data_IF_647915498891
#
_entry.id   IF_647915498891
#
_cell.length_a   1.000
_cell.length_b   1.000
_cell.length_c   1.000
_cell.angle_alpha   90.00
_cell.angle_beta   90.00
_cell.angle_gamma   90.00
#
_symmetry.space_group_name_H-M   'P 1'
#
loop_
_entity.id
_entity.type
_entity.pdbx_description
1 polymer ?
#
# COMPACT_ATOMS: atom_id res chain seq x y z
N UNK A 1 7.48 -22.82 9.87
CA UNK A 1 8.72 -21.65 8.96
C UNK A 1 9.79 -21.31 9.88
N UNK A 2 10.90 -21.72 9.37
CA UNK A 2 12.36 -21.00 9.85
C UNK A 2 11.93 -19.81 9.68
N UNK A 3 12.64 -18.74 10.16
CA UNK A 3 12.77 -17.56 9.92
C UNK A 3 13.67 -17.29 9.50
N UNK A 4 14.07 -16.08 8.38
CA UNK A 4 15.07 -16.06 7.65
C UNK A 4 15.81 -14.30 8.22
N UNK A 5 15.02 -13.83 9.06
CA UNK A 5 15.15 -12.58 9.57
C UNK A 5 13.91 -12.18 11.15
N UNK A 6 14.33 -12.43 12.34
CA UNK A 6 13.57 -11.67 13.53
C UNK A 6 13.66 -10.52 13.91
N UNK A 7 12.61 -9.71 14.62
CA UNK A 7 13.22 -8.47 15.53
C UNK A 7 12.35 -8.70 16.48
N UNK A 8 12.75 -8.18 17.66
CA UNK A 8 11.84 -7.87 18.63
C UNK A 8 10.91 -6.75 19.13
N UNK A 9 9.61 -6.38 19.21
CA UNK A 9 9.57 -4.98 19.81
C UNK A 9 8.29 -5.45 20.59
N UNK A 10 8.86 -4.24 22.09
CA UNK A 10 8.14 -4.55 22.98
C UNK A 10 7.79 -6.25 23.81
N UNK A 11 6.65 -6.67 23.59
CA UNK A 11 6.57 -8.44 23.84
C UNK A 11 6.06 -9.03 22.34
N UNK A 12 6.26 -8.63 21.29
CA UNK A 12 5.81 -9.01 20.17
C UNK A 12 7.52 -9.34 19.80
N UNK A 13 7.57 -10.69 18.75
CA UNK A 13 8.58 -11.32 17.69
C UNK A 13 7.92 -11.43 16.58
N UNK A 14 8.60 -10.14 15.86
CA UNK A 14 8.10 -10.11 13.95
C UNK A 14 9.30 -11.45 13.51
N UNK A 15 8.67 -11.84 12.52
CA UNK A 15 9.73 -13.02 11.82
C UNK A 15 9.13 -13.01 10.61
N UNK A 16 10.23 -12.92 9.51
CA UNK A 16 10.02 -13.41 7.66
C UNK A 16 10.63 -13.91 7.69
N UNK A 17 9.81 -15.64 6.87
CA UNK A 17 10.50 -16.28 6.33
C UNK A 17 11.21 -16.32 4.71
N UNK A 18 10.79 -15.10 4.36
CA UNK A 18 11.05 -14.96 2.79
C UNK A 18 11.66 -13.24 2.60
N UNK A 19 12.06 -12.56 3.82
CA UNK A 19 12.29 -11.49 3.32
C UNK A 19 13.76 -11.33 4.42
N UNK A 20 14.61 -10.26 4.22
CA UNK A 20 15.99 -10.39 4.81
C UNK A 20 15.97 -9.27 5.88
N UNK A 21 14.90 -8.42 6.08
CA UNK A 21 14.57 -7.61 7.07
C UNK A 21 13.32 -7.47 7.43
N UNK A 22 13.41 -6.71 8.80
CA UNK A 22 11.71 -6.13 9.05
C UNK A 22 10.91 -5.18 8.77
N UNK A 23 10.09 -5.26 8.55
CA UNK A 23 9.32 -3.79 8.49
C UNK A 23 9.07 -3.05 9.76
N UNK A 24 8.77 -2.02 10.07
CA UNK A 24 8.80 -1.11 10.78
C UNK A 24 7.04 -1.16 11.29
N UNK A 25 6.50 -1.84 11.96
CA UNK A 25 5.68 -2.18 12.35
C UNK A 25 4.35 -0.95 12.71
N UNK A 26 3.70 -0.70 12.15
CA UNK A 26 2.82 0.83 12.11
C UNK A 26 1.47 0.55 12.68
N UNK A 27 1.33 -1.21 12.87
CA UNK A 27 0.12 -1.98 13.28
C UNK A 27 -0.26 -1.87 15.07
N UNK A 28 0.76 -1.45 15.50
CA UNK A 28 0.66 -1.09 17.10
C UNK A 28 0.54 0.10 17.74
N UNK A 29 0.36 1.55 16.38
CA UNK A 29 0.37 2.46 16.77
C UNK A 29 -1.51 2.87 16.69
N UNK A 30 -2.01 3.72 17.61
CA UNK A 30 -3.32 4.45 17.76
C UNK A 30 -2.96 5.27 17.29
N UNK A 31 -3.48 6.09 16.56
CA UNK A 31 -3.74 7.46 16.23
C UNK A 31 -5.40 7.44 16.02
N UNK A 32 -5.79 9.03 16.09
CA UNK A 32 -7.03 9.53 15.92
C UNK A 32 -6.87 9.80 13.99
N UNK A 33 -7.81 9.38 13.59
CA UNK A 33 -8.31 9.45 12.05
C UNK A 33 -8.70 10.71 11.94
N UNK A 34 -7.84 11.68 11.39
CA UNK A 34 -7.73 13.34 10.70
C UNK A 34 -7.37 13.37 9.60
N UNK A 35 -7.89 14.37 8.63
CA UNK A 35 -7.32 14.29 7.22
C UNK A 35 -5.88 15.00 7.57
N UNK A 36 -4.44 15.12 7.02
CA UNK A 36 -4.12 16.12 7.01
C UNK A 36 -3.70 17.30 5.50
N UNK A 37 -2.89 17.94 5.68
CA UNK A 37 -2.84 18.91 4.79
C UNK A 37 -2.00 18.64 3.63
N UNK A 38 -1.76 17.58 3.52
CA UNK A 38 -1.11 16.43 2.61
C UNK A 38 -2.29 15.80 2.02
N UNK A 39 -3.78 15.82 2.65
CA UNK A 39 -5.01 15.10 2.33
C UNK A 39 -5.10 13.63 3.09
N UNK A 40 -3.70 12.92 3.43
CA UNK A 40 -3.67 11.49 3.50
C UNK A 40 -3.58 11.07 5.01
N UNK A 41 -4.04 10.09 5.32
CA UNK A 41 -4.70 9.92 6.71
C UNK A 41 -3.54 9.20 7.84
N UNK A 42 -2.30 9.36 7.46
CA UNK A 42 -1.39 9.02 8.28
C UNK A 42 -1.00 7.33 8.81
N UNK A 43 -0.62 7.02 9.44
CA UNK A 43 -1.09 5.56 9.60
C UNK A 43 -1.94 5.13 9.58
N UNK A 44 -2.92 5.77 9.19
CA UNK A 44 -4.75 4.68 9.07
C UNK A 44 -4.89 4.67 7.08
N UNK A 45 -3.53 5.41 6.89
CA UNK A 45 -3.11 5.35 4.94
C UNK A 45 -2.91 4.24 4.59
N UNK A 46 -3.67 3.23 4.74
CA UNK A 46 -3.21 1.76 4.32
C UNK A 46 -2.26 1.72 3.32
N UNK A 47 -1.57 2.56 1.99
CA UNK A 47 -0.55 2.27 0.85
C UNK A 47 0.33 3.18 1.70
N UNK A 48 0.89 2.90 2.71
CA UNK A 48 1.84 3.53 2.67
C UNK A 48 2.97 2.68 3.24
N UNK A 49 2.28 1.75 4.43
CA UNK A 49 2.87 0.66 4.86
C UNK A 49 2.75 -0.73 4.51
N UNK A 50 3.09 -1.89 4.81
CA UNK A 50 2.31 -3.22 4.98
C UNK A 50 1.56 -2.90 5.66
N UNK A 51 0.58 -3.78 5.65
CA UNK A 51 -1.38 -3.68 6.80
C UNK A 51 -0.90 -5.01 7.20
N UNK A 52 -1.65 -5.23 8.43
CA UNK A 52 -1.76 -6.25 9.26
C UNK A 52 -3.06 -7.24 7.81
N UNK A 53 -2.79 -8.38 7.55
CA UNK A 53 -4.05 -8.69 6.93
C UNK A 53 -5.00 -9.14 7.05
N UNK A 54 -6.19 -9.01 6.62
CA UNK A 54 -7.16 -9.05 7.10
C UNK A 54 -8.28 -9.71 5.92
N UNK A 55 -9.20 -10.47 6.34
CA UNK A 55 -9.81 -11.20 5.69
C UNK A 55 -10.98 -10.46 4.70
N UNK A 56 -11.40 -9.14 5.11
CA UNK A 56 -12.00 -8.23 4.25
C UNK A 56 -11.63 -7.72 3.10
N UNK A 57 -10.18 -7.81 3.14
CA UNK A 57 -8.94 -7.17 2.55
C UNK A 57 -7.72 -7.58 1.78
N UNK A 58 -8.11 -8.85 1.54
CA UNK A 58 -7.15 -9.88 1.19
C UNK A 58 -6.31 -9.30 -0.33
N UNK A 59 -6.74 -8.79 -0.74
CA UNK A 59 -6.09 -7.73 -2.05
C UNK A 59 -4.70 -7.19 -1.20
N UNK A 60 -5.14 -6.22 -0.31
CA UNK A 60 -4.00 -5.75 0.39
C UNK A 60 -2.66 -5.57 0.63
N UNK A 61 -2.73 -7.35 0.59
CA UNK A 61 -1.12 -7.87 0.76
C UNK A 61 -0.41 -7.29 -0.99
N UNK A 62 -0.79 -7.04 -1.83
CA UNK A 62 -0.49 -6.68 -3.07
C UNK A 62 -0.37 -5.08 -3.14
N UNK A 63 -0.13 -4.16 -2.18
CA UNK A 63 -0.27 -3.11 -2.45
C UNK A 63 1.43 -2.52 -3.21
N UNK A 64 1.35 -2.08 -4.44
CA UNK A 64 2.60 -1.79 -4.24
C UNK A 64 3.67 -0.79 -3.61
N UNK A 65 4.80 -1.28 -3.37
CA UNK A 65 6.12 -0.14 -3.01
C UNK A 65 5.99 1.26 -3.84
N UNK A 66 6.45 2.00 -3.16
CA UNK A 66 6.39 3.26 -3.70
C UNK A 66 7.69 3.33 -5.12
N UNK A 67 6.95 4.07 -5.79
CA UNK A 67 8.29 3.83 -6.78
C UNK A 67 8.61 2.54 -7.55
N UNK A 68 8.13 1.39 -7.14
CA UNK A 68 7.96 -0.07 -7.63
C UNK A 68 7.41 -0.43 -9.26
N UNK A 69 6.35 0.67 -9.37
CA UNK A 69 5.62 0.48 -10.62
C UNK A 69 5.80 2.17 -11.20
N UNK A 70 6.51 2.36 -12.00
CA UNK A 70 6.39 3.16 -13.06
C UNK A 70 5.73 4.36 -14.05
N UNK A 71 4.41 3.24 -13.83
CA UNK A 71 3.11 3.84 -14.34
C UNK A 71 2.22 3.97 -13.11
N UNK A 72 2.31 4.13 -12.18
CA UNK A 72 1.77 4.22 -10.73
C UNK A 72 2.05 5.43 -10.03
N UNK A 73 2.81 6.64 -11.01
CA UNK A 73 3.09 7.53 -9.82
C UNK A 73 2.57 8.39 -9.56
N UNK A 74 1.34 9.17 -10.46
CA UNK A 74 -0.03 9.70 -9.91
C UNK A 74 -0.22 8.91 -8.66
N UNK A 75 -0.33 7.82 -7.91
CA UNK A 75 -0.57 7.58 -6.54
C UNK A 75 -0.02 7.83 -5.43
N UNK A 76 1.28 8.22 -5.68
CA UNK A 76 2.20 9.02 -4.38
C UNK A 76 2.61 10.62 -5.42
N UNK A 77 1.70 11.13 -6.02
CA UNK A 77 1.86 12.55 -6.16
C UNK A 77 1.10 13.50 -5.41
N UNK A 78 2.39 14.19 -4.13
CA UNK A 78 1.62 15.31 -3.28
C UNK A 78 1.78 16.32 -4.26
N UNK A 79 0.04 16.88 -4.05
CA UNK A 79 -0.28 18.32 -5.04
C UNK A 79 0.71 19.51 -4.31
N UNK A 80 1.37 20.67 -5.05
CA UNK A 80 1.84 22.21 -3.92
C UNK A 80 1.04 23.16 -4.31
N UNK A 81 0.90 23.80 -4.02
CA UNK A 81 0.63 25.38 -4.78
C UNK A 81 1.31 25.76 -5.41
N UNK A 82 2.31 25.50 -6.31
CA UNK A 82 2.79 25.77 -7.64
C UNK A 82 1.98 25.05 -8.62
N UNK A 83 1.12 23.63 -7.95
CA UNK A 83 0.49 22.99 -8.84
C UNK A 83 -1.10 23.58 -9.32
N UNK A 84 -1.23 24.44 -8.51
CA UNK A 84 -2.52 24.83 -8.00
C UNK A 84 -2.74 26.43 -8.83
N UNK A 85 -3.52 26.42 -10.11
CA UNK A 85 -3.67 27.83 -11.27
C UNK A 85 -4.99 28.39 -10.45
N UNK A 86 -4.67 29.23 -9.69
CA UNK A 86 -6.02 30.34 -9.36
C UNK A 86 -7.02 31.19 -10.67
N UNK A 87 -7.88 31.01 -10.19
CA UNK A 87 -8.63 31.80 -10.82
C UNK A 87 -8.85 33.39 -10.96
N UNK A 88 -8.96 33.92 -11.67
CA UNK A 88 -8.90 35.42 -11.46
C UNK A 88 -10.43 35.93 -11.57
N UNK A 89 -11.33 36.71 -10.64
CA UNK A 89 -12.74 37.03 -9.87
C UNK A 89 -13.31 36.49 -9.35
N UNK A 90 -13.00 35.43 -8.15
CA UNK A 90 -13.43 34.82 -7.80
C UNK A 90 -13.31 35.32 -6.41
N UNK A 91 -14.53 35.31 -5.61
CA UNK A 91 -14.55 35.91 -4.39
C UNK A 91 -14.05 35.07 -3.10
N UNK A 92 -13.75 34.36 -3.88
CA UNK A 92 -12.67 32.98 -3.03
C UNK A 92 -11.29 32.94 -3.86
N UNK A 93 -10.75 32.09 -2.95
CA UNK A 93 -9.42 31.81 -3.93
C UNK A 93 -9.25 30.45 -4.55
N UNK A 94 -9.47 30.37 -5.37
CA UNK A 94 -10.44 28.76 -6.08
C UNK A 94 -9.21 29.03 -7.08
N UNK A 95 -8.88 27.22 -7.76
CA UNK A 95 -8.07 27.09 -8.47
C UNK A 95 -8.87 25.41 -9.31
N UNK A 96 -7.32 25.74 -10.10
CA UNK A 96 -7.71 24.35 -11.10
C UNK A 96 -6.35 23.46 -10.88
N UNK A 97 -6.04 22.29 -10.93
CA UNK A 97 -4.38 21.48 -11.22
C UNK A 97 -4.02 22.09 -12.72
N UNK A 98 -2.54 22.54 -12.31
CA UNK A 98 -2.23 22.75 -13.62
C UNK A 98 -1.70 21.25 -14.56
N UNK A 99 -2.05 21.38 -15.68
CA UNK A 99 -1.40 20.65 -16.51
C UNK A 99 -0.06 20.00 -16.70
N UNK A 100 0.13 18.50 -16.25
CA UNK A 100 1.56 18.09 -16.11
C UNK A 100 0.97 16.75 -16.80
N UNK A 101 1.76 16.18 -17.66
CA UNK A 101 1.92 15.24 -18.42
C UNK A 101 1.78 14.04 -17.41
N UNK A 102 0.82 13.42 -16.98
CA UNK A 102 0.79 12.37 -16.53
C UNK A 102 0.53 11.09 -17.15
N UNK A 103 1.85 10.43 -17.26
CA UNK A 103 2.22 9.28 -18.20
C UNK A 103 1.38 8.31 -18.78
N UNK A 104 1.52 8.13 -19.72
CA UNK A 104 0.76 8.27 -20.33
C UNK A 104 0.24 6.55 -20.43
N UNK A 105 0.91 5.63 -19.89
CA UNK A 105 0.54 4.28 -20.24
C UNK A 105 -0.12 3.17 -19.59
N UNK A 106 -0.44 2.48 -19.94
CA UNK A 106 -1.15 0.75 -19.17
C UNK A 106 -2.26 1.07 -18.44
N UNK A 107 -2.22 2.02 -17.47
CA UNK A 107 -3.11 2.41 -17.10
C UNK A 107 -4.13 3.20 -17.83
N UNK A 108 -4.40 3.29 -19.15
CA UNK A 108 -5.10 3.73 -19.62
C UNK A 108 -6.76 3.52 -19.45
N UNK A 109 -7.21 2.12 -18.63
CA UNK A 109 -9.02 2.30 -18.73
C UNK A 109 -9.13 2.99 -17.05
N UNK A 110 -8.09 3.16 -16.30
CA UNK A 110 -8.31 3.13 -14.73
C UNK A 110 -7.33 4.61 -14.74
N UNK A 111 -6.88 5.09 -15.70
CA UNK A 111 -6.85 6.52 -16.22
C UNK A 111 -8.34 7.57 -17.09
N UNK A 112 -8.95 6.33 -17.95
CA UNK A 112 -9.78 7.21 -18.35
C UNK A 112 -10.86 7.56 -17.18
N UNK A 113 -11.09 6.61 -15.74
CA UNK A 113 -12.01 7.09 -15.02
C UNK A 113 -11.28 8.08 -14.07
N UNK A 114 -10.15 7.95 -14.01
CA UNK A 114 -9.06 9.05 -13.66
C UNK A 114 -9.28 10.07 -14.20
N UNK A 115 -8.60 10.38 -15.49
CA UNK A 115 -8.96 11.66 -16.47
C UNK A 115 -10.41 12.28 -16.11
N UNK A 116 -11.32 11.51 -16.14
CA UNK A 116 -13.01 12.17 -16.05
C UNK A 116 -12.97 13.08 -14.74
N UNK A 117 -12.92 12.36 -13.72
CA UNK A 117 -12.00 13.02 -12.21
C UNK A 117 -11.20 14.33 -12.30
N UNK A 118 -10.01 13.71 -13.13
CA UNK A 118 -9.45 15.36 -13.17
C UNK A 118 -9.45 16.02 -14.41
N UNK A 119 -10.43 15.73 -15.11
CA UNK A 119 -11.18 16.79 -16.37
C UNK A 119 -11.83 17.92 -15.15
N UNK A 120 -12.08 16.63 -14.67
CA UNK A 120 -13.15 17.50 -13.57
C UNK A 120 -13.01 18.43 -12.62
N UNK A 121 -11.67 18.24 -12.35
CA UNK A 121 -10.49 19.20 -11.18
C UNK A 121 -10.14 20.26 -12.76
N UNK A 122 -9.79 19.98 -13.64
CA UNK A 122 -9.07 21.04 -14.64
C UNK A 122 -10.69 21.91 -14.85
N UNK A 123 -11.58 21.82 -14.79
CA UNK A 123 -12.36 22.78 -15.38
C UNK A 123 -13.50 23.10 -14.20
N UNK A 124 -13.51 22.47 -12.78
CA UNK A 124 -14.25 23.06 -12.17
C UNK A 124 -13.31 23.70 -10.63
N UNK A 125 -13.28 24.57 -10.20
CA UNK A 125 -12.61 25.41 -9.39
C UNK A 125 -12.77 25.23 -8.28
N UNK A 126 -11.52 24.54 -7.46
CA UNK A 126 -11.68 24.27 -5.43
C UNK A 126 -11.23 24.76 -5.19
N UNK A 127 -11.27 25.10 -3.94
CA UNK A 127 -10.67 25.48 -2.39
C UNK A 127 -9.15 24.42 -3.03
N UNK A 128 -7.64 25.14 -2.17
CA UNK A 128 -6.36 24.10 -2.23
C UNK A 128 -6.65 22.98 -1.63
N UNK A 129 -7.55 23.00 -0.17
CA UNK A 129 -7.80 21.97 0.58
C UNK A 129 -8.42 20.93 -0.20
N UNK A 130 -9.72 21.44 -1.03
CA UNK A 130 -10.62 20.31 -1.42
C UNK A 130 -10.04 19.36 -2.59
N UNK A 131 -9.52 19.86 -3.21
CA UNK A 131 -8.37 19.52 -4.49
C UNK A 131 -7.52 18.60 -3.50
N UNK A 132 -6.84 18.81 -2.67
CA UNK A 132 -5.79 18.00 -2.26
C UNK A 132 -6.76 16.76 -1.70
N UNK A 133 -7.86 17.20 -1.10
CA UNK A 133 -8.55 15.72 -0.45
C UNK A 133 -9.07 14.78 -1.29
N UNK A 134 -9.39 15.75 -2.93
CA UNK A 134 -9.79 15.03 -4.23
C UNK A 134 -8.35 14.25 -4.56
N UNK A 135 -7.50 14.73 -4.97
CA UNK A 135 -6.25 13.96 -5.54
C UNK A 135 -6.06 12.63 -4.46
N UNK A 136 -6.05 12.73 -3.34
CA UNK A 136 -5.88 11.70 -2.19
C UNK A 136 -7.12 10.29 -2.27
N UNK A 137 -8.11 10.70 -3.04
CA UNK A 137 -9.07 9.71 -2.78
C UNK A 137 -9.25 9.35 -4.65
N UNK A 138 -8.34 9.87 -5.50
CA UNK A 138 -8.55 9.10 -6.36
C UNK A 138 -7.00 8.27 -6.70
N UNK A 139 -6.21 8.93 -5.68
CA UNK A 139 -4.73 7.98 -5.48
C UNK A 139 -5.32 6.23 -4.95
N UNK A 140 -5.87 6.65 -3.42
CA UNK A 140 -6.43 5.49 -3.26
C UNK A 140 -7.64 4.61 -3.77
N UNK A 141 -8.14 5.00 -4.91
CA UNK A 141 -8.64 4.08 -5.75
C UNK A 141 -7.97 3.51 -6.81
N UNK A 142 -7.19 4.14 -7.22
CA UNK A 142 -6.29 3.61 -8.27
C UNK A 142 -5.31 2.51 -7.68
N UNK A 143 -5.03 2.65 -6.16
CA UNK A 143 -4.33 1.58 -5.84
C UNK A 143 -5.04 0.98 -5.38
N UNK A 144 -6.14 0.37 -4.89
CA UNK A 144 -7.19 -0.34 -4.48
C UNK A 144 -7.70 -1.54 -5.90
N UNK A 145 -7.79 -0.50 -7.30
CA UNK A 145 -8.45 -1.30 -8.00
C UNK A 145 -6.84 -1.54 -9.03
N UNK A 146 -5.89 -1.59 -8.75
CA UNK A 146 -4.60 -1.93 -8.94
C UNK A 146 -3.94 -3.59 -8.32
N UNK A 147 -3.95 -3.05 -6.62
CA UNK A 147 -4.22 -3.74 -5.87
C UNK A 147 -4.96 -5.53 -6.47
N UNK A 148 -6.41 -5.04 -6.44
CA UNK A 148 -7.26 -6.35 -6.75
C UNK A 148 -7.08 -6.83 -7.55
N UNK A 149 -6.54 -6.38 -9.14
CA UNK A 149 -6.32 -7.17 -9.88
C UNK A 149 -5.15 -7.96 -9.52
N UNK A 150 -3.84 -7.60 -9.12
CA UNK A 150 -2.66 -8.38 -9.34
C UNK A 150 -3.15 -9.11 -7.85
N UNK A 151 -4.00 -9.25 -7.59
CA UNK A 151 -4.35 -10.39 -5.97
C UNK A 151 -5.27 -11.51 -6.73
N UNK A 152 -6.53 -10.54 -7.80
CA UNK A 152 -6.90 -11.72 -8.57
C UNK A 152 -6.15 -12.88 -9.64
N UNK A 153 -5.11 -11.83 -10.43
CA UNK A 153 -4.09 -12.28 -11.62
C UNK A 153 -3.30 -13.07 -10.85
N UNK A 154 -2.48 -13.19 -9.65
CA UNK A 154 -0.78 -13.63 -9.33
C UNK A 154 -1.20 -14.30 -8.00
N UNK A 155 -1.62 -13.91 -7.22
CA UNK A 155 -2.27 -14.14 -5.53
C UNK A 155 -3.02 -15.45 -5.66
N UNK A 156 -4.73 -15.26 -6.41
CA UNK A 156 -5.80 -16.00 -5.75
C UNK A 156 -5.13 -17.36 -6.36
N UNK A 157 -4.96 -17.47 -7.49
CA UNK A 157 -4.71 -18.60 -8.29
C UNK A 157 -3.65 -19.62 -7.55
N UNK A 158 -2.69 -19.22 -6.68
CA UNK A 158 -1.79 -19.51 -5.80
C UNK A 158 -1.93 -20.23 -4.46
N UNK A 159 -3.00 -19.31 -4.13
CA UNK A 159 -3.54 -19.90 -2.53
C UNK A 159 -4.69 -21.16 -3.12
N UNK A 160 -5.23 -21.01 -4.28
CA UNK A 160 -5.87 -22.09 -4.62
C UNK A 160 -5.26 -23.53 -5.25
N UNK A 161 -3.97 -23.53 -5.52
CA UNK A 161 -3.28 -24.59 -5.81
C UNK A 161 -1.63 -23.98 -5.63
N UNK A 162 -1.21 -24.04 -4.13
CA UNK A 162 -0.42 -24.41 -3.77
C UNK A 162 0.82 -24.73 -4.81
N UNK A 163 2.57 -24.08 -4.98
CA UNK A 163 3.19 -24.72 -5.73
C UNK A 163 4.04 -25.72 -4.31
N UNK A 164 4.87 -26.75 -4.89
CA UNK A 164 5.82 -27.66 -4.34
C UNK A 164 6.54 -26.88 -4.19
N UNK A 165 6.63 -25.78 -3.63
CA UNK A 165 7.80 -24.57 -3.35
C UNK A 165 8.04 -23.14 -3.46
N UNK A 166 7.79 -22.31 -2.42
CA UNK A 166 7.40 -21.28 -2.52
C UNK A 166 8.11 -20.50 -3.34
N UNK A 167 7.69 -19.64 -4.02
CA UNK A 167 8.53 -18.78 -5.16
C UNK A 167 9.41 -17.68 -4.68
N UNK A 168 10.37 -16.78 -4.95
CA UNK A 168 10.89 -15.76 -4.40
C UNK A 168 9.76 -14.78 -4.14
N UNK A 169 9.95 -14.07 -2.60
CA UNK A 169 9.09 -12.60 -2.62
C UNK A 169 9.08 -11.93 -3.72
N UNK A 170 7.79 -11.08 -3.97
CA UNK A 170 7.78 -10.33 -4.91
C UNK A 170 8.45 -8.83 -4.27
N UNK A 171 8.95 -8.03 -4.69
CA UNK A 171 9.84 -7.08 -4.00
C UNK A 171 8.94 -6.17 -4.63
N UNK A 172 8.28 -6.17 -5.55
CA UNK A 172 7.77 -4.64 -5.66
C UNK A 172 5.71 -4.82 -5.07
N UNK A 173 5.71 -5.44 -4.11
CA UNK A 173 4.35 -5.59 -3.38
C UNK A 173 5.20 -5.26 -1.73
N UNK A 174 4.35 -4.64 -1.25
CA UNK A 174 4.55 -4.12 0.66
C UNK A 174 4.21 -5.39 1.10
N UNK A 175 3.76 -6.31 1.09
CA UNK A 175 3.14 -7.07 1.74
C UNK A 175 2.53 -7.00 2.82
N UNK A 176 2.47 -8.00 3.61
CA UNK A 176 1.47 -7.88 4.71
C UNK A 176 1.85 -8.43 6.60
N UNK A 177 1.72 -7.91 7.62
CA UNK A 177 1.98 -8.72 8.92
C UNK A 177 0.72 -9.82 9.06
N UNK A 178 1.22 -10.54 9.49
CA UNK A 178 0.41 -11.99 9.61
C UNK A 178 0.58 -12.31 11.46
N UNK A 179 -0.50 -12.85 11.51
CA UNK A 179 -0.90 -13.17 13.45
C UNK A 179 -0.97 -15.22 12.74
N UNK A 180 -1.83 -15.44 12.04
CA UNK A 180 -2.08 -17.11 12.02
C UNK A 180 -1.19 -17.79 10.91
N UNK A 181 -0.68 -18.12 11.64
CA UNK A 181 0.19 -19.32 10.84
C UNK A 181 0.22 -19.90 9.72
N UNK A 182 -1.27 -20.60 9.55
CA UNK A 182 -1.61 -20.97 8.57
C UNK A 182 -1.77 -20.18 7.47
N UNK A 183 -2.21 -18.79 7.32
CA UNK A 183 -2.33 -17.91 6.65
C UNK A 183 -0.87 -16.92 6.09
N UNK A 184 0.06 -17.14 6.81
CA UNK A 184 1.29 -16.69 6.81
C UNK A 184 2.09 -18.13 5.73
N UNK A 185 1.33 -19.09 6.09
CA UNK A 185 2.51 -20.67 5.14
C UNK A 185 1.77 -20.45 3.28
N UNK A 186 0.19 -19.95 4.06
CA UNK A 186 -0.47 -19.76 2.54
C UNK A 186 0.49 -18.55 1.74
N UNK A 187 0.83 -17.68 2.35
CA UNK A 187 1.08 -16.27 1.65
C UNK A 187 2.45 -16.37 1.15
N UNK A 188 3.40 -17.46 2.13
CA UNK A 188 4.41 -17.90 1.67
C UNK A 188 4.93 -18.38 0.30
N UNK A 189 4.15 -19.16 0.17
CA UNK A 189 3.40 -19.94 -0.88
C UNK A 189 3.60 -19.48 -1.84
N UNK A 190 2.79 -18.31 -1.96
CA UNK A 190 2.18 -17.39 -3.24
C UNK A 190 3.18 -16.05 -3.21
N UNK A 191 4.57 -16.13 -2.90
CA UNK A 191 5.38 -15.24 -2.81
C UNK A 191 5.37 -13.75 -2.23
N UNK A 192 4.56 -13.47 -1.13
CA UNK A 192 4.13 -12.50 -0.93
C UNK A 192 5.15 -12.51 0.10
N UNK A 193 5.48 -10.67 -0.14
CA UNK A 193 6.18 -10.47 1.54
C UNK A 193 5.53 -10.75 2.50
N UNK A 194 6.03 -11.40 3.99
CA UNK A 194 5.33 -11.46 5.18
C UNK A 194 5.78 -11.50 6.36
N UNK A 195 5.37 -10.93 7.22
CA UNK A 195 6.26 -10.32 8.50
C UNK A 195 4.83 -11.61 9.24
N UNK A 196 5.34 -12.44 10.27
CA UNK A 196 4.77 -13.52 11.06
C UNK A 196 4.42 -12.50 12.43
N UNK A 197 4.02 -12.30 12.77
CA UNK A 197 3.81 -11.66 14.47
C UNK A 197 3.18 -12.46 15.25
N UNK A 198 3.93 -12.57 16.25
CA UNK A 198 3.38 -13.63 17.76
C UNK A 198 4.17 -13.02 18.86
N UNK A 199 3.71 -13.68 19.97
CA UNK A 199 4.04 -12.96 20.87
C UNK A 199 5.21 -13.92 21.24
N UNK A 200 6.13 -13.93 22.28
CA UNK A 200 7.53 -13.81 22.75
C UNK A 200 7.39 -15.52 23.29
N UNK A 201 6.55 -15.90 23.78
CA UNK A 201 6.05 -16.57 24.60
C UNK A 201 5.31 -17.87 23.52
N UNK A 202 5.17 -18.17 22.56
CA UNK A 202 4.89 -18.73 21.30
C UNK A 202 5.52 -19.49 20.19
N UNK A 203 7.18 -19.00 20.72
CA UNK A 203 8.27 -19.33 19.45
C UNK A 203 8.71 -20.65 19.90
N UNK A 204 7.99 -21.20 19.19
CA UNK A 204 8.87 -23.40 19.01
C UNK A 204 10.63 -22.91 19.24
N UNK A 205 10.98 -23.30 20.48
CA UNK A 205 12.16 -23.73 20.77
C UNK A 205 13.18 -23.79 19.93
N UNK A 206 12.00 -24.92 18.68
CA UNK A 206 13.07 -25.86 17.73
C UNK A 206 12.97 -24.37 16.09
N UNK A 207 12.55 -23.24 16.59
CA UNK A 207 12.55 -22.32 15.46
C UNK A 207 14.29 -22.53 14.87
N UNK A 208 14.52 -22.45 13.07
CA UNK A 208 15.79 -21.84 13.29
C UNK A 208 15.71 -20.45 12.91
N UNK A 209 16.47 -19.54 13.33
CA UNK A 209 16.77 -17.97 13.05
C UNK A 209 18.29 -18.33 12.14
N UNK A 210 18.32 -17.37 10.67
CA UNK A 210 19.59 -17.42 10.08
C UNK A 210 20.15 -16.18 10.20
N UNK A 211 19.46 -14.85 10.03
CA UNK A 211 19.83 -13.39 10.45
C UNK A 211 18.71 -13.42 11.87
N UNK A 212 19.43 -12.12 12.98
CA UNK A 212 19.02 -11.52 13.69
C UNK A 212 19.78 -10.24 13.34
N UNK A 213 18.32 -8.97 13.26
CA UNK A 213 18.37 -8.14 13.15
C UNK A 213 18.43 -7.01 14.40
#
# INVERSE_FOLDING_TARGET
LDARVVACKENWVITSPNMDFVEEPYIFEEEELCCRADGRLRVVDCFQWPQTHEKQYEYSICIPRKHSIPTLQIAWYDPTPSDFVVRTGSRFTVGTLQNQPIGQDALCTLMCLARHEVMHLQQHPLLFQDLVMFIAQLQCKILDIYTLLEYIEYVYPLLLNPPSHPPQANSTWMGCFVRATKVCEALYFAGVPIWLVHSKEYIPPTMNIVCSV
#
